data_IF_812498795284
#
_entry.id   IF_812498795284
#
_cell.length_a   1.000
_cell.length_b   1.000
_cell.length_c   1.000
_cell.angle_alpha   90.00
_cell.angle_beta   90.00
_cell.angle_gamma   90.00
#
_symmetry.space_group_name_H-M   'P 1'
#
loop_
_entity.id
_entity.type
_entity.pdbx_description
1 polymer ?
#
# COMPACT_ATOMS: atom_id res chain seq x y z
N UNK A 1 24.10 -59.83 -9.64
CA UNK A 1 22.32 -59.60 -9.26
C UNK A 1 22.39 -58.93 -7.89
N UNK A 2 22.35 -57.95 -8.10
CA UNK A 2 22.05 -56.48 -6.84
C UNK A 2 20.91 -55.92 -7.10
N UNK A 3 19.73 -55.62 -7.16
CA UNK A 3 18.36 -55.05 -7.13
C UNK A 3 18.94 -53.26 -6.58
N UNK A 4 18.55 -52.73 -7.20
CA UNK A 4 18.78 -50.88 -6.70
C UNK A 4 17.40 -50.30 -6.54
N UNK A 5 17.27 -50.03 -5.05
CA UNK A 5 15.69 -49.34 -4.89
C UNK A 5 16.22 -48.02 -5.21
N UNK A 6 15.93 -47.32 -5.64
CA UNK A 6 16.06 -45.68 -6.20
C UNK A 6 14.59 -45.09 -5.11
N UNK A 7 15.11 -44.37 -3.85
CA UNK A 7 13.62 -43.36 -3.42
C UNK A 7 13.35 -42.23 -4.56
N UNK A 8 13.13 -41.87 -5.43
CA UNK A 8 12.41 -40.47 -5.90
C UNK A 8 11.88 -39.84 -5.35
N UNK A 9 12.98 -38.23 -4.68
CA UNK A 9 12.10 -37.87 -4.45
C UNK A 9 11.29 -37.09 -5.37
N UNK A 10 9.55 -37.02 -5.21
CA UNK A 10 8.65 -36.60 -5.28
C UNK A 10 8.59 -34.99 -5.32
N UNK A 11 9.17 -34.14 -5.57
CA UNK A 11 9.06 -32.42 -5.77
C UNK A 11 7.88 -32.00 -6.10
N UNK A 12 7.00 -31.90 -5.47
CA UNK A 12 5.53 -31.21 -5.48
C UNK A 12 5.77 -29.93 -6.35
N UNK A 13 6.30 -29.91 -7.03
CA UNK A 13 6.07 -28.48 -8.02
C UNK A 13 5.08 -27.86 -8.11
N UNK A 14 4.53 -27.02 -7.18
CA UNK A 14 3.25 -26.13 -7.23
C UNK A 14 4.42 -25.32 -7.67
N UNK A 15 3.50 -25.41 -9.27
CA UNK A 15 3.57 -24.59 -10.30
C UNK A 15 2.43 -23.43 -10.31
N UNK A 16 2.53 -22.03 -9.13
CA UNK A 16 1.04 -21.66 -9.35
C UNK A 16 1.36 -20.92 -10.98
N UNK A 17 0.48 -21.92 -11.59
CA UNK A 17 -0.24 -21.20 -12.85
C UNK A 17 -1.19 -20.58 -12.50
N UNK A 18 -0.96 -19.40 -11.80
CA UNK A 18 -1.64 -18.29 -12.10
C UNK A 18 -2.05 -18.35 -13.44
N UNK A 19 -3.34 -18.35 -13.69
CA UNK A 19 -4.01 -18.48 -14.55
C UNK A 19 -3.73 -16.75 -15.46
N UNK A 20 -2.60 -17.05 -16.36
CA UNK A 20 -2.24 -15.88 -17.27
C UNK A 20 -3.50 -15.52 -17.95
N UNK A 21 -3.72 -13.86 -17.23
CA UNK A 21 -4.94 -13.22 -18.69
C UNK A 21 -4.97 -13.60 -19.70
N UNK A 22 -5.65 -14.49 -20.12
CA UNK A 22 -5.41 -15.20 -21.53
C UNK A 22 -5.93 -13.67 -22.50
N UNK A 23 -6.87 -12.96 -22.41
CA UNK A 23 -7.50 -11.54 -22.59
C UNK A 23 -6.93 -10.51 -22.56
N UNK A 24 -5.51 -10.40 -22.02
CA UNK A 24 -4.68 -9.01 -21.02
C UNK A 24 -3.63 -9.32 -23.18
N UNK A 25 -3.53 -10.28 -23.66
CA UNK A 25 -2.77 -10.16 -24.55
C UNK A 25 -3.68 -10.06 -26.43
N UNK A 26 -4.42 -9.54 -26.03
CA UNK A 26 -5.32 -9.25 -27.46
C UNK A 26 -5.55 -7.63 -27.36
N UNK A 27 -4.55 -7.04 -27.56
CA UNK A 27 -3.98 -5.81 -27.99
C UNK A 27 -5.61 -4.61 -28.82
N UNK A 28 -6.73 -5.08 -28.73
CA UNK A 28 -7.56 -4.12 -29.37
C UNK A 28 -8.97 -3.94 -28.78
N UNK A 29 -8.91 -3.60 -27.47
CA UNK A 29 -10.41 -3.10 -26.59
C UNK A 29 -9.64 -2.38 -25.70
N UNK A 30 -9.23 -1.65 -25.80
CA UNK A 30 -9.87 -0.59 -24.52
C UNK A 30 -9.58 0.89 -24.95
N UNK A 31 -10.71 0.79 -25.50
CA UNK A 31 -11.06 2.10 -25.23
C UNK A 31 -12.87 2.27 -24.68
N UNK A 32 -13.17 2.78 -23.89
CA UNK A 32 -14.41 2.51 -23.03
C UNK A 32 -14.28 3.17 -21.83
N UNK A 33 -14.72 4.96 -22.04
CA UNK A 33 -15.22 5.96 -21.54
C UNK A 33 -15.70 5.89 -20.24
N UNK A 34 -15.33 6.93 -19.67
CA UNK A 34 -14.90 7.69 -18.03
C UNK A 34 -15.99 8.82 -18.61
N UNK A 35 -17.57 8.01 -17.90
CA UNK A 35 -18.31 9.65 -17.79
C UNK A 35 -19.41 9.09 -17.38
N UNK A 36 -19.69 9.04 -15.95
CA UNK A 36 -20.79 9.62 -15.19
C UNK A 36 -20.88 10.61 -13.80
N UNK A 37 -21.66 11.24 -13.82
CA UNK A 37 -21.54 12.43 -12.91
C UNK A 37 -22.90 12.30 -12.48
N UNK A 38 -23.63 12.67 -11.08
CA UNK A 38 -24.46 13.34 -10.78
C UNK A 38 -25.63 12.27 -10.14
N UNK A 39 -26.09 12.59 -8.99
CA UNK A 39 -27.60 13.24 -8.52
C UNK A 39 -28.59 11.84 -7.96
N UNK A 40 -29.04 12.57 -6.68
CA UNK A 40 -30.37 13.34 -6.54
C UNK A 40 -30.57 13.53 -4.95
N UNK A 41 -31.32 14.96 -4.89
CA UNK A 41 -31.75 15.07 -3.90
C UNK A 41 -33.19 14.50 -3.92
N UNK A 42 -33.88 14.22 -1.80
CA UNK A 42 -35.26 14.59 -1.25
C UNK A 42 -35.00 14.78 0.03
N UNK A 43 -35.59 15.83 0.40
CA UNK A 43 -36.05 16.32 1.71
C UNK A 43 -37.69 15.41 2.22
N UNK A 44 -37.72 15.38 3.01
CA UNK A 44 -39.11 14.79 3.73
C UNK A 44 -38.83 15.64 5.58
N UNK A 45 -40.56 16.11 5.43
CA UNK A 45 -41.14 16.77 6.15
C UNK A 45 -40.93 15.86 7.75
N UNK A 46 -41.01 16.09 8.86
CA UNK A 46 -41.15 15.77 9.94
C UNK A 46 -42.47 15.07 10.30
N UNK A 47 -42.41 13.89 10.87
CA UNK A 47 -43.57 13.45 11.56
C UNK A 47 -43.53 12.93 13.30
N UNK A 48 -43.80 12.94 14.14
CA UNK A 48 -43.07 12.78 15.80
C UNK A 48 -42.52 11.72 15.84
N UNK A 49 -41.28 10.99 16.29
CA UNK A 49 -40.36 10.13 16.89
C UNK A 49 -41.27 8.92 17.22
N UNK A 50 -41.53 7.52 16.34
CA UNK A 50 -41.36 6.61 16.77
C UNK A 50 -40.07 6.15 18.02
N UNK A 51 -41.00 5.13 19.05
CA UNK A 51 -39.06 4.03 19.55
C UNK A 51 -38.50 3.88 18.83
N UNK A 52 -36.74 4.34 19.04
CA UNK A 52 -35.71 4.03 17.73
C UNK A 52 -36.18 2.42 17.48
N UNK A 53 -36.39 1.70 16.65
CA UNK A 53 -36.04 0.91 16.26
C UNK A 53 -35.20 -0.40 16.28
N UNK A 54 -34.83 -1.37 17.23
CA UNK A 54 -33.53 -2.16 17.44
C UNK A 54 -33.09 -2.15 16.08
N UNK A 55 -31.34 -1.79 16.12
CA UNK A 55 -30.46 -1.44 15.52
C UNK A 55 -30.86 -2.76 14.24
N UNK A 56 -30.80 -2.03 13.05
CA UNK A 56 -30.80 -3.13 11.94
C UNK A 56 -30.06 -4.13 12.27
N UNK A 57 -30.40 -5.21 11.89
CA UNK A 57 -29.24 -6.63 12.05
C UNK A 57 -28.02 -5.99 11.19
N UNK A 58 -27.16 -6.33 11.62
CA UNK A 58 -25.82 -5.94 10.98
C UNK A 58 -25.64 -6.33 9.03
N UNK A 59 -25.79 -4.64 8.52
CA UNK A 59 -25.83 -4.84 7.40
C UNK A 59 -25.30 -5.95 6.75
N UNK A 60 -25.85 -7.41 6.02
CA UNK A 60 -25.03 -8.48 5.69
C UNK A 60 -24.33 -7.89 4.68
N UNK A 61 -23.12 -7.76 4.92
CA UNK A 61 -21.59 -7.31 4.29
C UNK A 61 -21.91 -8.51 2.46
N UNK A 62 -22.70 -7.82 1.82
CA UNK A 62 -22.81 -8.61 0.69
C UNK A 62 -21.34 -8.68 -0.08
N UNK A 63 -21.01 -9.43 -1.25
CA UNK A 63 -19.88 -9.49 -1.56
C UNK A 63 -19.68 -8.37 -3.15
N UNK A 64 -18.88 -8.35 -3.10
CA UNK A 64 -18.19 -7.26 -4.63
C UNK A 64 -19.40 -7.31 -5.66
N UNK A 65 -20.12 -6.45 -5.87
CA UNK A 65 -20.57 -6.46 -7.05
C UNK A 65 -20.04 -6.56 -8.74
N UNK A 66 -20.54 -7.22 -9.59
CA UNK A 66 -19.68 -7.53 -10.50
C UNK A 66 -18.88 -6.32 -10.79
N UNK A 67 -19.53 -5.47 -10.65
CA UNK A 67 -19.12 -3.93 -11.55
C UNK A 67 -17.73 -4.15 -10.74
N UNK A 68 -17.52 -4.28 -9.59
CA UNK A 68 -16.61 -3.96 -8.30
C UNK A 68 -15.42 -4.90 -8.61
N UNK A 69 -15.79 -6.26 -9.03
CA UNK A 69 -15.08 -6.70 -9.24
C UNK A 69 -14.41 -6.63 -11.02
N UNK A 70 -15.20 -6.44 -11.94
CA UNK A 70 -14.45 -6.27 -12.65
C UNK A 70 -13.59 -5.12 -13.04
N UNK A 71 -13.68 -3.90 -12.33
CA UNK A 71 -13.06 -2.85 -12.20
C UNK A 71 -11.66 -3.41 -11.53
N UNK A 72 -11.71 -4.15 -10.45
CA UNK A 72 -10.94 -4.62 -9.98
C UNK A 72 -9.75 -5.05 -10.31
N UNK A 73 -10.56 -6.28 -11.40
CA UNK A 73 -9.82 -7.19 -12.00
C UNK A 73 -8.79 -6.61 -13.12
N UNK A 74 -9.40 -5.49 -13.61
CA UNK A 74 -9.29 -5.12 -14.83
C UNK A 74 -7.53 -3.99 -14.06
N UNK A 75 -7.71 -3.70 -13.18
CA UNK A 75 -6.50 -2.79 -12.47
C UNK A 75 -5.48 -4.11 -12.46
N UNK A 76 -5.57 -5.03 -12.00
CA UNK A 76 -4.70 -6.45 -11.36
C UNK A 76 -4.15 -6.76 -13.04
N UNK A 77 -4.90 -6.43 -13.74
CA UNK A 77 -4.39 -7.23 -15.07
C UNK A 77 -3.85 -5.92 -15.47
N UNK A 78 -3.88 -4.48 -15.80
CA UNK A 78 -2.91 -3.21 -16.08
C UNK A 78 -2.22 -3.52 -15.09
N UNK A 79 -2.04 -4.04 -14.05
CA UNK A 79 -0.72 -4.05 -12.88
C UNK A 79 0.50 -5.10 -13.61
N UNK A 80 -0.17 -6.16 -13.60
CA UNK A 80 0.32 -7.21 -14.11
C UNK A 80 1.20 -7.01 -16.07
N UNK A 81 -0.11 -6.53 -16.48
CA UNK A 81 1.04 -5.96 -17.70
C UNK A 81 1.86 -5.17 -18.00
N UNK A 82 1.73 -3.95 -16.86
CA UNK A 82 3.01 -2.93 -16.49
C UNK A 82 4.39 -3.55 -16.24
N UNK A 83 4.18 -4.58 -15.03
CA UNK A 83 5.48 -5.15 -14.89
C UNK A 83 5.79 -6.22 -16.34
N UNK A 84 5.49 -6.27 -17.51
CA UNK A 84 6.49 -6.93 -18.13
C UNK A 84 6.72 -6.30 -19.50
N UNK A 85 6.16 -5.01 -19.01
CA UNK A 85 6.57 -4.03 -20.05
C UNK A 85 7.79 -2.74 -19.86
N UNK A 86 8.60 -2.12 -20.60
CA UNK A 86 9.16 -0.86 -20.15
C UNK A 86 8.95 0.07 -19.63
N UNK A 87 9.09 0.70 -18.76
CA UNK A 87 8.69 1.81 -17.70
C UNK A 87 8.20 3.38 -19.10
N UNK A 88 8.55 3.31 -19.82
CA UNK A 88 7.74 4.20 -21.04
C UNK A 88 6.95 4.40 -21.49
N UNK A 89 6.05 2.92 -21.84
CA UNK A 89 5.01 2.22 -22.17
C UNK A 89 4.09 1.96 -21.16
N UNK A 90 4.72 1.84 -19.86
CA UNK A 90 3.59 1.62 -18.89
C UNK A 90 3.68 3.16 -18.25
N UNK A 91 4.61 4.26 -18.69
CA UNK A 91 4.04 6.05 -18.41
C UNK A 91 3.00 6.05 -19.22
N UNK A 92 2.38 5.95 -20.09
CA UNK A 92 1.36 6.36 -20.82
C UNK A 92 -0.01 5.83 -20.28
N UNK A 93 0.26 4.96 -19.75
CA UNK A 93 -1.19 4.43 -18.60
C UNK A 93 -1.39 5.23 -17.30
N UNK A 94 -0.31 5.80 -16.54
CA UNK A 94 -0.74 6.31 -15.84
C UNK A 94 -2.05 8.13 -15.96
N UNK A 95 -2.38 8.40 -14.98
CA UNK A 95 -3.30 9.54 -15.36
C UNK A 95 -3.13 10.86 -14.27
N UNK A 96 -2.48 11.67 -14.66
CA UNK A 96 -2.47 12.07 -16.29
C UNK A 96 -1.55 11.13 -16.59
N UNK A 97 -1.13 10.84 -17.77
CA UNK A 97 0.19 10.13 -18.76
C UNK A 97 1.16 10.46 -18.89
N UNK A 98 2.31 9.81 -18.82
CA UNK A 98 4.21 10.16 -18.07
C UNK A 98 4.54 9.84 -19.01
N UNK A 99 5.84 9.76 -19.57
CA UNK A 99 7.05 9.70 -20.36
C UNK A 99 7.66 8.43 -19.86
N UNK A 100 7.78 8.09 -18.40
CA UNK A 100 8.19 6.82 -17.70
C UNK A 100 6.95 6.76 -16.57
N UNK A 101 7.21 5.33 -16.07
CA UNK A 101 6.27 4.81 -14.90
C UNK A 101 7.22 4.85 -13.69
N UNK A 102 8.67 5.45 -14.02
CA UNK A 102 9.71 5.64 -13.09
C UNK A 102 9.16 6.94 -12.02
N UNK A 103 9.39 6.56 -10.84
CA UNK A 103 9.33 8.23 -9.90
C UNK A 103 10.17 8.96 -9.91
N UNK A 104 9.55 10.39 -9.89
CA UNK A 104 9.77 11.84 -9.70
C UNK A 104 10.94 11.58 -8.73
N UNK A 105 10.91 11.28 -7.52
CA UNK A 105 11.17 11.15 -5.97
C UNK A 105 12.77 10.58 -6.26
N UNK A 106 13.95 10.63 -5.63
CA UNK A 106 14.96 9.92 -6.16
C UNK A 106 15.73 9.97 -4.84
N UNK A 107 15.30 10.59 -3.39
CA UNK A 107 16.14 10.80 -2.02
C UNK A 107 15.05 10.75 -0.82
N UNK A 108 15.43 10.66 0.22
CA UNK A 108 14.90 10.80 1.79
C UNK A 108 14.52 12.20 1.47
N UNK A 109 15.31 13.10 0.54
CA UNK A 109 15.10 14.52 0.84
C UNK A 109 13.88 14.66 0.28
N UNK A 110 13.74 14.02 -0.90
CA UNK A 110 11.78 14.22 -1.49
C UNK A 110 11.01 13.80 -0.10
N UNK A 111 11.00 13.02 0.50
CA UNK A 111 10.05 12.55 1.46
C UNK A 111 10.23 13.80 2.23
N UNK A 112 11.22 14.70 3.00
CA UNK A 112 11.07 15.24 4.20
C UNK A 112 10.31 16.81 3.10
N UNK A 113 10.85 17.09 2.09
CA UNK A 113 10.37 18.25 1.34
C UNK A 113 8.71 18.09 0.88
N UNK A 114 8.34 16.81 0.68
CA UNK A 114 6.95 16.37 0.90
C UNK A 114 5.76 16.34 2.06
N UNK A 115 7.00 16.98 3.60
CA UNK A 115 6.49 16.53 4.31
C UNK A 115 5.61 15.49 4.97
N UNK A 116 6.91 14.33 4.64
CA UNK A 116 7.00 12.69 5.17
C UNK A 116 7.92 12.52 6.08
N UNK A 117 7.74 12.03 7.44
CA UNK A 117 8.90 12.29 8.65
C UNK A 117 8.87 10.54 8.86
N UNK A 118 10.03 10.22 9.02
CA UNK A 118 9.57 8.71 9.64
C UNK A 118 9.63 9.00 11.16
N UNK A 119 8.76 8.03 11.64
CA UNK A 119 8.65 8.12 13.25
C UNK A 119 9.65 7.30 13.79
N UNK A 120 9.60 7.86 15.14
CA UNK A 120 10.94 7.46 15.97
C UNK A 120 10.55 6.30 16.68
N UNK A 121 11.83 4.83 16.23
CA UNK A 121 11.13 3.67 16.47
C UNK A 121 10.45 3.58 18.07
N UNK A 122 11.32 4.09 18.94
CA UNK A 122 10.31 4.25 19.71
C UNK A 122 9.11 4.47 20.45
N UNK A 123 8.38 5.31 19.08
CA UNK A 123 7.15 5.90 19.21
C UNK A 123 6.39 4.35 18.31
N UNK A 124 7.18 3.60 17.73
CA UNK A 124 6.03 2.48 16.97
C UNK A 124 5.82 1.37 18.44
N UNK A 125 4.54 0.62 18.22
CA UNK A 125 3.46 0.11 19.19
C UNK A 125 4.69 -1.65 19.03
N UNK A 126 5.44 -2.15 20.15
CA UNK A 126 6.24 -3.21 19.83
C UNK A 126 5.24 -4.40 19.35
N UNK A 127 3.83 -3.96 19.22
CA UNK A 127 3.15 -5.25 18.24
C UNK A 127 3.47 -5.03 17.09
N UNK A 128 3.54 -4.12 16.51
CA UNK A 128 4.11 -4.07 15.08
C UNK A 128 5.50 -4.78 14.60
N UNK A 129 6.23 -5.31 15.79
CA UNK A 129 7.44 -6.17 15.37
C UNK A 129 6.99 -7.53 15.53
N UNK A 130 5.80 -7.81 16.05
CA UNK A 130 5.48 -9.29 16.09
C UNK A 130 5.12 -9.67 15.05
N UNK A 131 5.52 -10.19 13.88
CA UNK A 131 5.07 -10.81 12.79
C UNK A 131 3.57 -11.70 12.51
N UNK A 132 3.41 -12.53 13.44
CA UNK A 132 2.95 -13.64 13.20
C UNK A 132 1.63 -13.23 14.58
N UNK A 133 1.62 -12.43 15.41
CA UNK A 133 0.62 -11.71 15.68
C UNK A 133 -0.03 -10.36 15.14
N UNK A 134 0.78 -9.81 15.30
CA UNK A 134 0.13 -8.23 14.66
C UNK A 134 -0.80 -8.47 13.20
N UNK A 135 0.35 -8.85 12.15
CA UNK A 135 -0.06 -9.18 11.07
C UNK A 135 -0.43 -10.30 10.51
N UNK A 136 -0.24 -11.40 10.56
CA UNK A 136 -0.38 -13.08 10.78
C UNK A 136 0.13 -13.71 9.79
N UNK A 137 1.65 -12.91 9.21
CA UNK A 137 2.41 -13.36 7.99
C UNK A 137 3.68 -14.19 8.78
N UNK A 138 3.98 -14.43 9.82
CA UNK A 138 4.85 -15.41 9.90
C UNK A 138 4.95 -16.81 9.90
N UNK A 139 4.33 -17.70 9.80
CA UNK A 139 4.08 -18.96 9.03
C UNK A 139 4.62 -18.74 7.23
N UNK A 140 4.05 -17.47 6.67
CA UNK A 140 4.35 -17.49 5.41
C UNK A 140 5.57 -17.50 4.85
N UNK A 141 6.56 -16.27 6.05
CA UNK A 141 7.56 -15.66 5.46
C UNK A 141 8.44 -17.30 5.93
N UNK A 142 8.39 -17.71 7.02
CA UNK A 142 9.07 -19.25 7.09
C UNK A 142 9.13 -20.17 5.80
N UNK A 143 7.81 -20.47 5.37
CA UNK A 143 7.70 -21.12 4.64
C UNK A 143 8.13 -20.93 3.12
N UNK A 144 8.75 -19.55 2.96
CA UNK A 144 8.66 -18.79 1.52
C UNK A 144 10.66 -18.48 2.04
N UNK A 145 11.09 -19.21 3.37
CA UNK A 145 12.85 -19.00 3.06
C UNK A 145 13.04 -17.55 3.83
N UNK A 146 12.05 -17.00 4.22
CA UNK A 146 12.49 -15.50 4.70
C UNK A 146 12.41 -15.48 6.19
N UNK A 147 13.23 -14.88 7.10
CA UNK A 147 13.34 -14.26 8.59
C UNK A 147 11.89 -13.76 8.85
N UNK A 148 11.14 -14.44 9.42
CA UNK A 148 9.90 -13.83 10.14
C UNK A 148 10.23 -12.81 11.19
N UNK A 149 11.08 -12.58 11.29
CA UNK A 149 11.30 -11.49 12.97
C UNK A 149 11.80 -10.04 12.46
N UNK A 150 11.50 -9.33 13.27
CA UNK A 150 11.44 -7.93 13.18
C UNK A 150 12.90 -7.96 13.79
N UNK A 151 13.80 -6.87 13.95
CA UNK A 151 15.29 -6.57 13.97
C UNK A 151 15.42 -6.33 14.80
N UNK A 152 14.06 -5.79 15.63
CA UNK A 152 14.45 -5.24 17.29
C UNK A 152 14.20 -6.76 18.14
N UNK A 153 14.34 -7.69 17.64
CA UNK A 153 14.80 -8.97 18.28
C UNK A 153 15.82 -9.82 17.93
N UNK A 154 16.80 -10.73 18.77
CA UNK A 154 17.98 -10.55 18.28
C UNK A 154 18.10 -12.28 17.18
N UNK A 155 18.58 -11.81 16.04
CA UNK A 155 19.06 -12.40 14.84
C UNK A 155 17.34 -12.10 13.87
N UNK A 156 16.91 -11.23 13.99
CA UNK A 156 15.40 -10.43 13.54
C UNK A 156 16.11 -9.81 12.08
N UNK A 157 15.63 -9.78 10.96
CA UNK A 157 16.38 -9.37 9.76
C UNK A 157 15.22 -8.07 9.26
N UNK A 158 14.02 -8.33 10.05
CA UNK A 158 13.25 -7.13 9.24
C UNK A 158 13.06 -6.00 9.65
N UNK A 159 13.17 -4.78 9.21
CA UNK A 159 13.41 -3.78 9.66
C UNK A 159 12.00 -2.79 9.82
N UNK A 160 11.09 -2.69 10.62
CA UNK A 160 10.13 -1.71 10.65
C UNK A 160 10.48 -0.31 10.62
N UNK A 161 9.24 0.01 9.76
CA UNK A 161 9.40 1.49 9.21
C UNK A 161 7.80 1.93 9.76
N UNK A 162 7.61 3.44 10.18
CA UNK A 162 6.03 4.10 9.78
C UNK A 162 6.84 5.17 9.27
N UNK A 163 6.30 6.01 8.15
CA UNK A 163 6.52 6.78 7.62
C UNK A 163 5.28 7.85 7.94
N UNK A 164 4.83 9.09 8.19
CA UNK A 164 3.44 9.58 8.31
C UNK A 164 3.77 11.04 7.85
N UNK A 165 2.97 11.54 7.29
CA UNK A 165 2.27 13.12 6.41
C UNK A 165 1.67 13.58 7.47
N UNK A 166 2.65 14.07 8.47
CA UNK A 166 2.64 14.81 9.82
C UNK A 166 3.51 14.85 10.54
N UNK A 167 3.98 15.65 11.34
CA UNK A 167 4.79 15.97 11.99
C UNK A 167 4.98 15.15 13.27
N UNK A 168 6.85 14.86 13.05
CA UNK A 168 6.87 13.42 14.37
C UNK A 168 6.78 13.79 15.70
N UNK A 169 6.70 13.10 16.34
CA UNK A 169 6.60 13.15 17.89
C UNK A 169 7.84 14.01 18.93
N UNK A 170 8.96 13.86 18.37
CA UNK A 170 10.49 14.56 18.27
C UNK A 170 10.33 16.52 17.98
N UNK A 171 9.77 16.10 16.95
CA UNK A 171 9.28 17.59 16.62
C UNK A 171 8.60 18.61 17.81
N UNK A 172 8.83 19.76 17.99
CA UNK A 172 8.62 20.63 19.09
C UNK A 172 7.09 20.91 18.27
N UNK A 173 6.60 20.67 17.22
CA UNK A 173 5.22 21.82 16.99
C UNK A 173 4.30 20.43 16.57
N UNK A 174 4.82 19.13 17.25
CA UNK A 174 3.89 17.67 17.11
C UNK A 174 2.78 18.07 17.33
N UNK A 175 2.03 18.61 18.47
CA UNK A 175 0.98 18.62 19.16
C UNK A 175 0.21 19.64 18.29
N UNK A 176 0.13 20.38 17.33
CA UNK A 176 -0.32 21.59 16.64
C UNK A 176 -1.02 20.41 15.83
N UNK A 177 -2.43 20.68 15.50
CA UNK A 177 -3.19 19.96 14.92
C UNK A 177 -2.58 19.70 13.08
N UNK A 178 -2.97 18.42 12.94
CA UNK A 178 -3.01 18.04 11.66
C UNK A 178 -3.59 18.75 10.32
N UNK A 179 -4.83 19.60 11.21
CA UNK A 179 -5.68 20.50 10.20
C UNK A 179 -4.88 22.22 10.13
N UNK A 180 -3.94 22.00 10.66
CA UNK A 180 -3.07 23.35 10.95
C UNK A 180 -1.68 23.03 10.63
N UNK A 181 -1.20 21.94 10.13
CA UNK A 181 -0.14 21.50 9.64
C UNK A 181 0.07 21.73 8.32
N UNK A 182 0.94 23.29 7.69
CA UNK A 182 0.73 23.30 6.44
C UNK A 182 2.65 23.85 6.27
N UNK A 183 2.78 23.15 4.35
CA UNK A 183 4.11 23.25 4.45
C UNK A 183 4.43 24.28 2.83
N UNK A 184 5.21 24.28 2.30
CA UNK A 184 5.62 25.14 1.04
C UNK A 184 6.40 24.23 0.46
N UNK A 185 5.91 23.41 -0.67
CA UNK A 185 7.19 23.27 -2.19
C UNK A 185 6.66 24.44 -3.31
N UNK A 186 7.90 25.00 -3.85
CA UNK A 186 8.10 25.96 -5.08
C UNK A 186 6.63 26.75 -4.57
N UNK A 187 6.80 28.02 -3.73
CA UNK A 187 5.95 28.63 -3.43
C UNK A 187 4.39 28.42 -3.59
N UNK A 188 3.72 27.07 -3.80
CA UNK A 188 3.03 26.47 -3.58
C UNK A 188 2.26 25.51 -2.29
N UNK A 189 1.37 26.14 -1.76
CA UNK A 189 1.11 25.41 -0.12
C UNK A 189 0.45 24.00 -0.26
N UNK A 190 0.36 23.59 0.70
CA UNK A 190 0.41 22.17 0.96
C UNK A 190 -0.36 21.94 1.90
N UNK A 191 -1.06 21.16 2.59
CA UNK A 191 -1.48 20.37 4.24
C UNK A 191 -0.91 19.13 3.99
N UNK A 192 -0.80 18.55 5.62
CA UNK A 192 -0.57 17.41 6.10
C UNK A 192 -1.80 16.50 6.00
N UNK A 193 -2.11 15.70 5.95
CA UNK A 193 -3.12 14.78 5.45
C UNK A 193 -3.06 13.56 6.61
N UNK A 194 -2.15 13.34 7.70
CA UNK A 194 -2.45 12.15 8.07
C UNK A 194 -2.39 11.05 7.47
N UNK A 195 -1.89 11.23 6.24
CA UNK A 195 -1.62 9.39 5.85
C UNK A 195 -0.21 9.00 6.43
N UNK A 196 -0.51 7.87 6.61
CA UNK A 196 0.81 6.87 7.27
C UNK A 196 0.90 5.08 6.86
N UNK A 197 2.61 5.17 6.63
CA UNK A 197 2.70 4.10 5.69
C UNK A 197 3.77 3.35 6.60
N UNK A 198 3.12 2.58 7.23
CA UNK A 198 3.92 1.79 8.46
C UNK A 198 4.24 0.40 7.07
N UNK A 199 5.71 -0.29 7.13
CA UNK A 199 6.17 -1.22 6.57
C UNK A 199 7.39 -2.11 7.00
N UNK A 200 8.01 -3.19 6.62
CA UNK A 200 9.04 -3.42 6.88
C UNK A 200 9.94 -4.16 5.44
N UNK A 201 11.18 -3.78 5.63
CA UNK A 201 12.52 -4.03 4.94
C UNK A 201 13.28 -5.32 5.71
N UNK A 202 13.76 -5.86 4.30
CA UNK A 202 14.49 -7.11 4.84
C UNK A 202 15.60 -7.15 3.17
N UNK A 203 16.18 -6.20 3.36
CA UNK A 203 17.30 -6.01 2.99
C UNK A 203 18.58 -7.77 2.19
N UNK A 204 18.18 -8.57 3.32
CA UNK A 204 18.99 -9.38 3.18
C UNK A 204 18.25 -10.51 2.04
N UNK A 205 17.14 -11.02 2.81
CA UNK A 205 16.27 -12.09 2.10
C UNK A 205 14.91 -11.39 1.05
N UNK A 206 15.14 -9.62 0.86
CA UNK A 206 14.84 -9.51 -0.40
C UNK A 206 13.48 -9.18 -0.27
N UNK A 207 12.86 -8.22 0.68
CA UNK A 207 11.71 -8.60 1.52
C UNK A 207 11.01 -7.23 1.31
N UNK A 208 9.91 -6.89 0.63
CA UNK A 208 9.07 -5.22 1.33
C UNK A 208 7.72 -5.78 1.84
N UNK A 209 7.74 -5.67 3.33
CA UNK A 209 6.40 -5.85 3.69
C UNK A 209 5.42 -5.07 4.03
N UNK A 210 4.73 -4.46 2.78
CA UNK A 210 3.47 -3.12 3.84
C UNK A 210 2.34 -3.96 4.42
N UNK A 211 2.64 -3.44 5.54
CA UNK A 211 1.61 -3.34 6.65
C UNK A 211 0.54 -2.29 6.85
N UNK A 212 1.24 -1.01 6.91
CA UNK A 212 -0.05 -0.28 6.82
C UNK A 212 -0.14 0.62 5.55
N UNK A 213 -0.91 1.43 4.69
CA UNK A 213 -1.36 2.03 3.47
C UNK A 213 -2.15 2.98 2.94
N UNK A 214 -2.32 3.80 4.56
CA UNK A 214 -3.55 5.23 4.36
C UNK A 214 -2.69 6.28 3.98
N UNK A 215 -3.62 6.01 2.65
CA UNK A 215 -2.81 7.02 1.65
C UNK A 215 -3.54 8.16 1.59
N UNK A 216 -2.54 9.85 1.21
CA UNK A 216 -2.78 11.26 1.43
C UNK A 216 -4.42 11.23 1.14
N UNK A 217 -4.40 10.56 0.13
CA UNK A 217 -6.28 11.04 -0.86
C UNK A 217 -7.48 10.35 0.36
N UNK A 218 -6.88 9.29 0.75
CA UNK A 218 -7.94 8.63 1.97
C UNK A 218 -7.90 9.70 3.42
N UNK A 219 -7.06 9.87 3.77
CA UNK A 219 -6.74 10.31 5.06
C UNK A 219 -7.21 12.27 5.34
N UNK A 220 -6.39 12.94 4.01
CA UNK A 220 -6.89 13.78 3.75
C UNK A 220 -8.57 14.22 3.65
N UNK A 221 -9.72 13.52 3.11
CA UNK A 221 -10.68 13.30 3.00
C UNK A 221 -11.44 13.18 4.46
N UNK A 222 -10.83 12.86 5.49
CA UNK A 222 -11.16 12.32 6.84
C UNK A 222 -10.73 13.87 8.03
N UNK A 223 -9.97 14.75 7.12
CA UNK A 223 -9.22 16.07 7.85
C UNK A 223 -10.87 16.83 8.18
N UNK A 224 -10.88 17.46 9.20
CA UNK A 224 -11.79 18.53 9.59
C UNK A 224 -10.92 20.07 9.26
N UNK A 225 -10.80 20.99 8.52
CA UNK A 225 -11.95 20.44 7.05
C UNK A 225 -11.09 19.84 6.24
N UNK A 226 -11.49 19.13 5.19
CA UNK A 226 -10.98 18.05 4.56
C UNK A 226 -9.82 18.76 3.44
N UNK A 227 -9.02 17.94 3.50
CA UNK A 227 -7.78 18.50 2.28
C UNK A 227 -8.09 18.46 0.98
N UNK A 228 -8.18 19.94 0.72
CA UNK A 228 -8.64 19.83 -0.75
C UNK A 228 -7.56 19.54 -1.70
N UNK A 229 -8.15 19.19 -3.13
CA UNK A 229 -7.15 17.87 -4.08
C UNK A 229 -6.13 18.87 -5.05
N UNK A 230 -5.76 20.32 -4.48
CA UNK A 230 -4.75 20.92 -4.99
C UNK A 230 -3.86 21.43 -3.69
N UNK A 231 -4.29 20.75 -2.56
CA UNK A 231 -3.14 21.08 -1.20
C UNK A 231 -2.55 19.70 -1.15
N UNK A 232 -2.82 18.77 -2.27
CA UNK A 232 -2.01 17.23 -1.55
C UNK A 232 -0.95 17.03 -1.87
N UNK A 233 0.03 16.20 -1.61
CA UNK A 233 1.20 16.45 -1.58
C UNK A 233 1.47 15.93 -3.50
N UNK A 234 2.15 16.11 -3.86
CA UNK A 234 2.54 14.98 -5.43
C UNK A 234 3.52 13.87 -5.02
N UNK A 235 3.81 13.42 -3.78
CA UNK A 235 4.77 12.43 -3.21
C UNK A 235 3.62 11.41 -2.53
N UNK A 236 2.68 10.76 -3.25
CA UNK A 236 1.54 9.54 -2.88
C UNK A 236 1.17 8.59 -2.85
N UNK A 237 2.07 8.05 -3.44
CA UNK A 237 1.87 7.01 -3.33
C UNK A 237 3.19 5.87 -2.23
N UNK A 238 2.76 4.83 -2.00
CA UNK A 238 4.02 3.85 -0.94
C UNK A 238 4.54 3.24 -1.78
N UNK A 239 4.76 3.00 -3.13
CA UNK A 239 5.77 2.65 -3.43
C UNK A 239 7.29 3.12 -3.70
N UNK A 240 6.66 4.95 -3.58
CA UNK A 240 7.84 5.51 -3.36
C UNK A 240 8.53 5.70 -2.39
N UNK A 241 7.37 5.79 -1.29
CA UNK A 241 7.83 5.78 0.14
C UNK A 241 8.87 4.53 0.29
N UNK A 242 8.38 3.21 0.47
CA UNK A 242 8.85 2.14 0.25
C UNK A 242 10.09 1.82 -0.21
N UNK A 243 10.44 2.44 -1.96
CA UNK A 243 11.68 2.19 -2.52
C UNK A 243 12.90 3.36 -2.00
N UNK A 244 12.22 4.45 -2.20
CA UNK A 244 13.26 5.47 -1.04
C UNK A 244 13.90 5.14 -0.06
N UNK A 245 13.14 4.11 1.07
CA UNK A 245 13.62 3.52 2.07
C UNK A 245 13.97 2.43 1.79
N UNK A 246 14.07 1.55 1.21
CA UNK A 246 14.87 0.37 0.17
C UNK A 246 15.85 1.12 0.23
N UNK A 247 16.15 1.54 -0.94
CA UNK A 247 17.60 2.33 -1.36
C UNK A 247 18.33 2.96 -0.56
N UNK A 248 17.53 4.04 0.62
CA UNK A 248 18.63 4.19 1.58
C UNK A 248 19.20 2.88 2.55
N UNK A 249 18.39 2.09 2.61
CA UNK A 249 18.60 0.86 3.81
C UNK A 249 19.51 0.05 3.08
N UNK A 250 19.80 -0.39 1.63
CA UNK A 250 20.62 -1.46 1.10
C UNK A 250 21.91 -0.27 0.82
N UNK A 251 21.78 0.98 0.80
CA UNK A 251 23.18 1.64 0.56
C UNK A 251 23.46 1.65 2.07
N UNK A 252 23.03 1.96 3.06
CA UNK A 252 24.11 1.97 4.46
C UNK A 252 24.36 0.54 4.78
N UNK A 253 23.58 -0.47 3.84
CA UNK A 253 24.43 -1.68 4.40
C UNK A 253 25.14 -2.51 3.26
N UNK A 254 26.09 -1.38 2.15
CA UNK A 254 26.19 -1.71 0.91
C UNK A 254 25.87 -3.26 0.75
N UNK A 255 24.52 -3.38 0.22
CA UNK A 255 23.91 -4.62 0.12
C UNK A 255 23.94 -4.42 -1.68
N UNK A 256 23.06 -5.26 -2.07
CA UNK A 256 22.42 -5.13 -3.74
C UNK A 256 20.92 -4.50 -4.11
N UNK A 257 20.85 -3.57 -4.59
CA UNK A 257 19.84 -2.34 -5.09
C UNK A 257 19.16 -3.65 -5.55
N UNK A 258 18.81 -4.74 -6.41
CA UNK A 258 18.53 -5.38 -7.45
C UNK A 258 18.26 -6.93 -6.29
N UNK A 259 18.27 -6.71 -5.05
CA UNK A 259 17.76 -8.43 -4.44
C UNK A 259 16.66 -8.42 -3.92
N UNK A 260 14.88 -7.48 -4.80
CA UNK A 260 14.25 -7.10 -4.02
C UNK A 260 13.48 -8.83 -4.84
N UNK A 261 12.80 -9.29 -4.12
CA UNK A 261 12.47 -11.04 -4.16
C UNK A 261 10.80 -11.25 -4.07
N UNK A 262 10.74 -10.13 -2.83
CA UNK A 262 9.38 -10.50 -2.63
C UNK A 262 8.71 -9.14 -2.29
N UNK A 263 7.33 -8.63 -2.60
CA UNK A 263 6.41 -7.36 -2.40
C UNK A 263 5.31 -7.90 -1.94
N UNK A 264 5.20 -7.88 -0.28
CA UNK A 264 4.09 -8.41 0.59
C UNK A 264 2.62 -7.21 0.75
N UNK A 265 1.80 -7.53 0.82
CA UNK A 265 1.13 -6.42 1.43
C UNK A 265 -0.11 -7.48 2.78
N UNK A 266 0.54 -7.19 3.84
CA UNK A 266 0.10 -7.65 5.05
C UNK A 266 -1.73 -7.20 5.31
N UNK A 267 -3.21 -7.99 5.62
CA UNK A 267 -4.23 -7.27 6.37
C UNK A 267 -4.59 -6.11 5.07
N UNK A 268 -5.10 -6.69 3.88
CA UNK A 268 -5.77 -5.73 3.19
C UNK A 268 -7.49 -5.71 3.16
N UNK A 269 -7.25 -4.67 4.07
CA UNK A 269 -8.30 -4.06 5.04
C UNK A 269 -9.18 -3.16 3.63
N UNK A 270 -10.31 -3.33 2.45
CA UNK A 270 -10.81 -2.33 2.03
C UNK A 270 -12.13 -2.69 1.88
N UNK A 271 -13.18 -1.78 2.07
CA UNK A 271 -14.45 -2.20 2.44
C UNK A 271 -15.11 -2.33 1.48
N UNK A 272 -14.86 -2.51 0.43
CA UNK A 272 -15.19 -3.56 -0.62
C UNK A 272 -14.89 -4.94 -0.64
N UNK A 273 -14.00 -5.31 0.38
CA UNK A 273 -14.02 -6.49 0.13
C UNK A 273 -14.09 -7.55 2.05
N UNK A 274 -15.24 -6.43 2.77
CA UNK A 274 -15.24 -6.67 4.18
C UNK A 274 -16.71 -8.10 4.12
N UNK A 275 -16.48 -8.69 2.44
CA UNK A 275 -17.48 -9.93 2.17
C UNK A 275 -17.15 -10.83 1.42
N UNK A 276 -15.43 -11.30 1.61
CA UNK A 276 -14.56 -12.41 1.63
C UNK A 276 -14.84 -13.66 2.54
#
# INVERSE_FOLDING_TARGET
MRITRFFGLAALLVTVAGETCQNCSNNSKLLTNLTILAGSDKVFVAGKPPRPPPPPPPARILPADDRTWNKCREKGCMLSWAMHHNDGEAGHYYVPPRITAASPFQSLGDLAKWFWFRWPEASIQEIYFNFNLAWGVGNALEALGVNPHADYYEGGENRVYSIDHRLPPDNPYFDVPIAEQEYKVNNKKYRATAASFSFSLNTKDGVIIGLNRESPKATGRQQNPPVSDDQMPELTQFSDVAWLSWVDMVKKKDGDLKNIQYLISALVVNRETVSV
#
